data_IF_014393370624
#
_entry.id   IF_014393370624
#
_cell.length_a   1.000
_cell.length_b   1.000
_cell.length_c   1.000
_cell.angle_alpha   90.00
_cell.angle_beta   90.00
_cell.angle_gamma   90.00
#
_symmetry.space_group_name_H-M   'P 1'
#
loop_
_entity.id
_entity.type
_entity.pdbx_description
1 polymer ?
#
# COMPACT_ATOMS: atom_id res chain seq x y z
N UNK A 1 7.78 16.10 -21.02
CA UNK A 1 6.25 16.27 -20.31
C UNK A 1 6.49 14.43 -19.37
N UNK A 2 6.28 13.91 -18.71
CA UNK A 2 5.76 13.12 -18.12
C UNK A 2 4.53 12.75 -17.70
N UNK A 3 3.95 11.78 -18.83
CA UNK A 3 2.92 11.28 -18.80
C UNK A 3 2.62 10.92 -17.34
N UNK A 4 1.43 11.35 -16.50
CA UNK A 4 0.75 10.81 -14.97
C UNK A 4 0.61 9.63 -15.53
N UNK A 5 1.62 8.31 -14.82
CA UNK A 5 1.45 6.96 -14.87
C UNK A 5 -0.05 7.06 -14.16
N UNK A 6 -1.00 6.56 -15.00
CA UNK A 6 -2.37 6.16 -14.24
C UNK A 6 -1.97 4.86 -13.60
N UNK A 7 -1.72 5.29 -12.12
CA UNK A 7 -1.35 4.03 -11.62
C UNK A 7 -2.67 3.28 -10.32
N UNK A 8 -3.69 3.23 -12.11
CA UNK A 8 -4.47 1.91 -11.47
C UNK A 8 -4.37 0.89 -11.34
N UNK A 9 -3.77 0.12 -11.66
CA UNK A 9 -3.20 -0.82 -12.23
C UNK A 9 -1.28 -1.39 -11.85
N UNK A 10 -0.69 -2.22 -11.27
CA UNK A 10 0.66 -2.48 -11.04
C UNK A 10 1.27 -2.21 -9.49
N UNK A 11 2.47 -2.12 -9.60
CA UNK A 11 3.03 -2.20 -8.30
C UNK A 11 4.19 -1.38 -8.04
N UNK A 12 4.42 -0.65 -6.89
CA UNK A 12 5.70 0.07 -6.78
C UNK A 12 6.91 0.03 -5.87
N UNK A 13 8.22 -0.06 -5.91
CA UNK A 13 9.02 -0.17 -4.89
C UNK A 13 9.49 1.44 -4.33
N UNK A 14 8.76 1.83 -3.28
CA UNK A 14 8.94 2.72 -2.40
C UNK A 14 10.39 3.02 -2.44
N UNK A 15 11.62 2.04 -1.83
CA UNK A 15 12.56 1.96 -1.48
C UNK A 15 13.75 2.37 -2.30
N UNK A 16 13.23 1.88 -3.93
CA UNK A 16 14.42 1.93 -5.34
C UNK A 16 13.39 3.28 -5.34
N UNK A 17 11.78 3.59 -5.61
CA UNK A 17 11.33 4.54 -6.51
C UNK A 17 11.69 3.84 -7.38
N UNK A 18 11.04 3.32 -7.99
CA UNK A 18 10.65 2.10 -9.60
C UNK A 18 9.57 1.19 -9.06
N UNK A 19 9.22 0.99 -10.59
CA UNK A 19 7.95 0.50 -10.80
C UNK A 19 8.51 -1.17 -10.56
N UNK A 20 7.81 -2.04 -10.04
CA UNK A 20 7.88 -3.40 -10.09
C UNK A 20 6.65 -4.06 -11.35
N UNK A 21 8.03 -4.58 -12.62
CA UNK A 21 7.39 -5.19 -13.93
C UNK A 21 6.47 -6.33 -13.50
N UNK A 22 5.33 -6.81 -14.53
CA UNK A 22 4.33 -7.55 -13.86
C UNK A 22 5.00 -8.82 -14.10
N UNK A 23 5.92 -9.24 -14.79
CA UNK A 23 6.49 -10.30 -14.29
C UNK A 23 7.20 -11.12 -12.73
N UNK A 24 7.34 -9.94 -12.12
CA UNK A 24 8.38 -10.03 -10.92
C UNK A 24 7.49 -9.97 -9.64
N UNK A 25 6.22 -9.37 -10.03
CA UNK A 25 4.97 -8.56 -8.81
C UNK A 25 4.73 -10.21 -8.13
N UNK A 26 4.43 -11.50 -8.34
CA UNK A 26 4.74 -12.75 -8.17
C UNK A 26 5.59 -13.00 -6.88
N UNK A 27 7.08 -12.50 -7.68
CA UNK A 27 8.25 -12.77 -7.16
C UNK A 27 8.10 -12.26 -5.71
N UNK A 28 7.81 -10.83 -5.86
CA UNK A 28 7.83 -9.35 -4.45
C UNK A 28 6.65 -10.17 -3.32
N UNK A 29 5.50 -10.21 -3.87
CA UNK A 29 4.43 -10.24 -3.22
C UNK A 29 3.93 -11.23 -2.97
N UNK A 30 4.02 -12.40 -3.57
CA UNK A 30 3.44 -13.88 -3.18
C UNK A 30 4.49 -14.57 -2.48
N UNK A 31 3.52 -15.25 -2.04
CA UNK A 31 4.57 -16.70 -1.14
C UNK A 31 4.27 -17.81 -2.20
N UNK A 32 5.31 -18.13 -3.52
CA UNK A 32 4.85 -19.33 -4.51
C UNK A 32 5.42 -20.30 -3.70
N UNK A 33 4.32 -21.39 -3.96
CA UNK A 33 4.36 -22.84 -3.74
C UNK A 33 5.50 -23.44 -3.83
N UNK A 34 6.46 -24.34 -2.84
CA UNK A 34 7.43 -24.78 -3.16
C UNK A 34 7.73 -26.24 -2.33
N UNK A 35 8.63 -26.76 -2.98
CA UNK A 35 8.76 -28.48 -2.37
C UNK A 35 9.97 -28.74 -0.83
N UNK A 36 9.72 -27.15 -0.22
CA UNK A 36 10.54 -26.97 0.81
C UNK A 36 10.01 -27.72 1.85
N UNK A 37 8.54 -27.70 2.11
CA UNK A 37 7.69 -28.19 2.83
C UNK A 37 6.79 -28.90 2.49
N UNK A 38 6.42 -29.74 1.97
CA UNK A 38 5.70 -30.72 0.96
C UNK A 38 4.71 -31.32 2.18
N UNK A 39 3.03 -31.45 1.14
CA UNK A 39 2.22 -32.04 2.45
C UNK A 39 1.76 -33.03 0.99
N UNK A 40 1.86 -34.62 1.40
CA UNK A 40 1.24 -35.63 0.68
C UNK A 40 2.40 -35.76 -0.72
N UNK A 41 3.26 -34.78 -0.95
CA UNK A 41 3.90 -34.86 -2.23
C UNK A 41 3.55 -33.31 -3.30
N UNK A 42 2.60 -32.78 -2.50
CA UNK A 42 2.54 -31.54 -3.01
C UNK A 42 3.05 -30.40 -2.64
N UNK A 43 2.91 -29.15 -3.31
CA UNK A 43 4.18 -28.29 -2.86
C UNK A 43 3.21 -27.21 -2.00
N UNK A 44 4.01 -27.12 -1.20
CA UNK A 44 3.10 -25.70 -0.01
C UNK A 44 3.49 -24.91 -0.06
N UNK A 45 2.77 -23.84 0.10
CA UNK A 45 3.25 -22.26 0.29
C UNK A 45 4.02 -22.31 1.68
N UNK A 46 5.57 -21.32 1.76
CA UNK A 46 6.40 -21.39 2.70
C UNK A 46 5.77 -20.18 3.72
N UNK A 47 6.11 -20.34 5.01
CA UNK A 47 6.27 -19.21 5.50
C UNK A 47 6.50 -18.01 5.01
N UNK A 48 6.42 -16.78 5.18
CA UNK A 48 6.20 -15.57 5.16
C UNK A 48 7.89 -15.15 5.32
N UNK A 49 8.44 -15.30 4.33
CA UNK A 49 10.12 -14.48 3.95
C UNK A 49 10.41 -13.08 4.48
N UNK A 50 9.79 -12.75 3.60
CA UNK A 50 10.01 -10.94 3.75
C UNK A 50 9.15 -10.52 4.77
N UNK A 51 10.13 -9.90 6.01
CA UNK A 51 9.03 -9.40 7.25
C UNK A 51 10.19 -7.87 7.08
N UNK A 52 10.53 -7.21 6.34
CA UNK A 52 11.20 -6.11 6.42
C UNK A 52 10.20 -4.82 5.43
N UNK A 53 9.52 -5.40 4.49
CA UNK A 53 8.35 -4.76 3.62
C UNK A 53 7.42 -4.88 4.52
N UNK A 54 6.37 -3.64 4.28
CA UNK A 54 5.33 -3.42 4.26
C UNK A 54 4.46 -3.40 3.19
N UNK A 55 3.61 -4.15 2.87
CA UNK A 55 2.49 -3.05 1.31
C UNK A 55 1.25 -2.59 1.97
N UNK A 56 1.09 -1.46 1.09
CA UNK A 56 0.07 -0.89 0.91
C UNK A 56 -0.83 -0.98 -0.03
N UNK A 57 -2.03 -0.24 -0.63
CA UNK A 57 -3.19 -0.52 -1.99
C UNK A 57 -3.39 0.60 -1.68
N UNK A 58 -3.10 1.56 -2.75
CA UNK A 58 -3.30 2.99 -2.45
C UNK A 58 -3.74 3.25 -4.47
N UNK A 59 -4.96 3.35 -4.83
CA UNK A 59 -5.47 3.89 -6.03
C UNK A 59 -5.49 2.78 -7.01
N UNK A 60 -5.62 1.53 -6.54
CA UNK A 60 -4.90 0.33 -7.61
C UNK A 60 -3.88 0.11 -7.84
N UNK A 61 -3.07 0.03 -7.61
CA UNK A 61 -1.25 0.02 -6.84
C UNK A 61 -1.19 -0.56 -5.98
N UNK A 62 0.08 -1.41 -5.58
CA UNK A 62 0.73 -1.98 -4.55
C UNK A 62 1.86 -1.05 -4.32
N UNK A 63 2.00 -0.50 -3.39
CA UNK A 63 3.19 -0.12 -2.69
C UNK A 63 4.10 -1.02 -2.09
N UNK A 64 5.35 -1.44 -2.12
CA UNK A 64 6.08 -1.98 -1.54
C UNK A 64 7.28 -1.02 -0.36
N UNK A 65 7.34 -0.86 0.82
CA UNK A 65 8.52 0.30 1.45
C UNK A 65 9.17 -0.97 2.52
N UNK A 66 9.96 -0.26 3.03
CA UNK A 66 10.93 -1.12 4.06
C UNK A 66 10.16 -0.15 5.27
N UNK A 67 9.33 -0.79 5.85
CA UNK A 67 9.06 -0.82 7.41
C UNK A 67 8.81 -1.73 8.31
N UNK A 68 8.63 -0.95 9.87
CA UNK A 68 8.52 -2.25 11.10
C UNK A 68 7.61 -1.84 11.71
N UNK A 69 6.91 -2.75 12.41
CA UNK A 69 6.06 -2.14 13.66
C UNK A 69 6.24 -1.13 14.80
N UNK A 70 7.66 -1.10 14.86
CA UNK A 70 7.89 -0.67 16.11
C UNK A 70 8.23 1.16 15.17
N UNK A 71 7.76 1.52 13.76
CA UNK A 71 7.70 2.61 13.56
C UNK A 71 6.43 3.31 13.91
N UNK A 72 6.85 4.43 14.02
CA UNK A 72 5.14 5.48 13.95
C UNK A 72 4.70 5.55 12.53
N UNK A 73 3.18 6.01 12.89
CA UNK A 73 2.68 5.82 11.69
C UNK A 73 2.72 7.08 10.87
N UNK A 74 2.96 8.67 11.40
CA UNK A 74 4.14 9.70 10.64
C UNK A 74 5.18 8.27 9.82
N UNK A 75 5.92 7.98 10.61
CA UNK A 75 7.41 7.57 9.84
C UNK A 75 6.85 6.82 8.24
N UNK A 76 5.92 6.07 9.07
CA UNK A 76 5.08 5.05 7.66
C UNK A 76 4.79 5.80 6.45
N UNK A 77 4.58 6.66 6.53
CA UNK A 77 3.68 7.82 5.89
C UNK A 77 4.52 8.53 4.71
N UNK A 78 5.70 9.30 5.78
CA UNK A 78 6.72 10.01 5.49
C UNK A 78 7.65 8.70 4.18
N UNK A 79 7.68 7.79 4.57
CA UNK A 79 8.87 6.71 4.07
C UNK A 79 7.89 6.30 2.65
N UNK A 80 6.17 6.06 2.65
CA UNK A 80 5.37 6.20 1.46
C UNK A 80 5.67 7.03 0.44
N UNK A 81 5.50 8.36 0.92
CA UNK A 81 5.62 9.96 0.51
C UNK A 81 6.87 10.01 0.06
N UNK A 82 7.61 9.94 0.26
CA UNK A 82 9.47 9.65 -0.32
C UNK A 82 9.45 8.91 -1.59
N UNK A 83 8.74 7.77 -1.02
CA UNK A 83 9.27 6.67 -1.98
C UNK A 83 8.18 6.68 -3.54
N UNK A 84 7.42 7.65 -3.54
CA UNK A 84 6.73 8.09 -4.23
C UNK A 84 4.91 7.49 -4.80
N UNK A 85 4.16 7.39 -3.26
CA UNK A 85 2.85 7.18 -3.51
C UNK A 85 2.40 8.66 -3.89
N UNK A 86 2.42 9.91 -3.76
CA UNK A 86 2.33 10.80 -3.95
C UNK A 86 1.27 10.77 -5.65
N UNK A 87 2.43 10.11 -6.58
CA UNK A 87 1.91 10.00 -7.91
C UNK A 87 0.77 9.42 -7.95
N UNK A 88 0.43 8.62 -6.80
CA UNK A 88 -0.95 7.90 -6.82
C UNK A 88 -2.50 8.76 -7.18
N UNK A 89 -2.52 9.91 -7.63
CA UNK A 89 -3.34 11.22 -7.46
C UNK A 89 -3.92 11.03 -9.00
N UNK A 90 -4.92 10.49 -9.55
CA UNK A 90 -5.34 11.21 -10.90
C UNK A 90 -5.07 12.60 -11.18
N UNK A 91 -5.29 12.82 -12.72
CA UNK A 91 -5.09 13.85 -13.43
C UNK A 91 -6.19 14.92 -12.57
N UNK A 92 -5.59 16.11 -12.16
CA UNK A 92 -6.63 17.52 -11.12
C UNK A 92 -7.83 17.24 -11.91
N UNK A 93 -8.04 17.66 -13.09
CA UNK A 93 -9.49 17.55 -13.73
C UNK A 93 -10.14 16.29 -13.74
N UNK A 94 -9.81 15.41 -13.41
CA UNK A 94 -10.55 14.55 -13.17
C UNK A 94 -10.90 13.88 -11.57
N UNK A 95 -10.55 14.56 -10.59
CA UNK A 95 -10.24 14.34 -9.46
C UNK A 95 -11.37 15.06 -8.55
N UNK A 96 -12.52 14.38 -7.14
CA UNK A 96 -13.38 14.81 -6.46
C UNK A 96 -12.87 15.91 -5.59
N UNK A 97 -11.91 15.38 -5.21
CA UNK A 97 -11.42 15.88 -4.14
C UNK A 97 -9.79 16.47 -4.70
N UNK A 98 -8.92 16.91 -3.43
CA UNK A 98 -7.79 18.24 -3.58
C UNK A 98 -6.27 17.03 -4.00
N UNK A 99 -6.54 15.60 -3.97
CA UNK A 99 -6.00 14.63 -3.85
C UNK A 99 -4.24 15.06 -2.55
N UNK A 100 -3.81 13.90 -3.25
CA UNK A 100 -2.24 13.83 -1.84
C UNK A 100 -1.65 15.22 -2.33
N UNK A 101 -2.01 15.74 -1.29
CA UNK A 101 -0.80 16.99 -1.25
C UNK A 101 0.72 16.87 -0.54
N UNK A 102 0.57 16.51 0.29
CA UNK A 102 1.64 16.46 1.73
C UNK A 102 1.17 14.57 2.22
N UNK A 103 2.31 14.17 2.75
CA UNK A 103 2.09 12.68 3.89
C UNK A 103 0.92 12.63 4.42
N UNK A 104 0.83 13.85 5.31
CA UNK A 104 -0.31 13.87 6.38
C UNK A 104 -1.81 13.77 5.63
N UNK A 105 -2.00 14.03 4.32
CA UNK A 105 -3.36 13.19 3.37
C UNK A 105 -3.56 11.84 3.36
N UNK A 106 -2.40 11.27 4.07
CA UNK A 106 -2.14 10.06 3.35
C UNK A 106 -3.10 9.46 4.90
N UNK A 107 -4.09 8.52 4.70
CA UNK A 107 -4.68 7.84 6.11
C UNK A 107 -4.51 6.36 5.36
N UNK A 108 -3.63 5.54 6.46
CA UNK A 108 -3.30 4.42 6.53
C UNK A 108 -4.53 3.42 7.52
N UNK A 109 -5.13 2.08 6.81
CA UNK A 109 -5.84 1.35 7.21
C UNK A 109 -5.44 0.00 7.06
N UNK A 110 -5.62 -0.78 9.33
CA UNK A 110 -5.19 -2.44 9.17
C UNK A 110 -6.74 -2.60 9.29
N UNK A 111 -6.67 -3.83 9.55
CA UNK A 111 -8.09 -4.37 10.07
C UNK A 111 -9.55 -3.62 10.34
N UNK A 112 -9.31 -3.12 9.17
CA UNK A 112 -10.73 -2.23 9.30
C UNK A 112 -10.50 -0.75 9.70
N UNK A 113 -9.84 -0.67 10.98
CA UNK A 113 -9.13 0.66 11.50
C UNK A 113 -8.51 1.37 10.92
N UNK A 114 -8.28 3.07 11.26
CA UNK A 114 -8.03 4.23 10.55
C UNK A 114 -6.80 4.25 11.75
N UNK A 115 -5.17 4.34 11.48
CA UNK A 115 -4.22 5.13 12.06
C UNK A 115 -4.25 6.27 11.65
N UNK A 116 -5.00 6.50 13.07
CA UNK A 116 -4.99 8.63 13.23
C UNK A 116 -4.29 8.70 14.04
N UNK A 117 -3.67 8.35 14.78
CA UNK A 117 -2.55 8.77 16.35
C UNK A 117 -1.10 8.76 14.86
N UNK A 118 -0.61 9.92 14.67
CA UNK A 118 0.84 9.78 13.89
C UNK A 118 1.79 9.61 14.84
N UNK A 119 1.78 9.43 15.99
CA UNK A 119 2.77 9.32 16.99
C UNK A 119 2.84 8.11 17.53
N UNK A 120 1.57 7.59 17.52
CA UNK A 120 1.49 5.97 17.96
C UNK A 120 1.88 5.01 16.55
N UNK A 121 2.90 3.42 17.37
CA UNK A 121 3.26 2.76 16.69
C UNK A 121 2.55 2.08 15.76
N UNK A 122 2.74 1.49 14.80
CA UNK A 122 2.29 0.39 13.58
C UNK A 122 1.93 -0.73 14.87
N UNK A 123 2.56 -1.22 15.48
CA UNK A 123 2.49 -2.53 16.52
C UNK A 123 1.54 -2.09 17.30
N UNK A 124 0.62 -1.01 17.85
CA UNK A 124 0.15 -0.79 19.17
C UNK A 124 -1.41 -0.70 18.12
N UNK A 125 -1.17 -0.99 16.78
CA UNK A 125 -2.51 -0.96 16.05
C UNK A 125 -2.26 -2.51 15.72
N UNK A 126 -1.74 -3.40 16.28
CA UNK A 126 -1.59 -4.94 15.98
C UNK A 126 -0.92 -5.41 14.67
N UNK A 127 -0.29 -4.20 13.60
CA UNK A 127 -0.13 -4.77 12.30
C UNK A 127 1.43 -5.20 12.77
N UNK A 128 1.30 -6.54 12.09
CA UNK A 128 2.54 -7.60 11.86
C UNK A 128 3.62 -6.91 11.09
N UNK A 129 4.60 -7.77 11.30
CA UNK A 129 5.69 -7.50 10.45
C UNK A 129 5.82 -8.03 9.13
N UNK A 130 6.46 -7.59 7.86
CA UNK A 130 5.60 -7.95 6.99
C UNK A 130 4.56 -7.65 6.23
N UNK A 131 3.35 -6.98 6.75
CA UNK A 131 2.28 -7.09 6.67
C UNK A 131 1.84 -6.73 5.10
N UNK A 132 0.96 -7.53 4.58
CA UNK A 132 1.15 -7.31 3.09
C UNK A 132 -0.47 -6.47 2.30
N UNK A 133 -1.50 -6.55 3.28
CA UNK A 133 -2.90 -6.27 3.07
C UNK A 133 -3.65 -4.65 3.76
N UNK A 134 -2.33 -3.65 3.85
CA UNK A 134 -2.52 -2.22 4.56
C UNK A 134 -3.57 -1.41 3.36
N UNK A 135 -3.76 -0.33 3.74
CA UNK A 135 -4.67 0.35 2.95
C UNK A 135 -4.29 1.82 2.84
N UNK A 136 -3.68 2.43 2.09
CA UNK A 136 -3.52 3.62 1.79
C UNK A 136 -4.66 4.76 1.26
N UNK A 137 -5.26 5.43 1.58
CA UNK A 137 -6.18 6.48 1.16
C UNK A 137 -5.80 7.53 1.49
N UNK A 138 -6.39 8.55 0.26
CA UNK A 138 -6.31 9.92 0.66
C UNK A 138 -7.10 10.39 1.83
N UNK A 139 -6.77 11.03 2.78
CA UNK A 139 -8.15 11.29 4.07
C UNK A 139 -8.86 12.00 3.59
N UNK A 140 -9.04 13.25 2.71
CA UNK A 140 -10.28 13.66 2.22
C UNK A 140 -11.56 12.84 1.49
N UNK A 141 -10.39 11.78 0.93
CA UNK A 141 -11.75 10.62 0.47
C UNK A 141 -12.88 9.97 1.32
N UNK A 142 -12.25 9.72 2.41
CA UNK A 142 -12.94 9.19 3.83
C UNK A 142 -13.81 10.38 4.70
N UNK A 143 -12.68 11.66 4.47
CA UNK A 143 -13.95 12.37 5.46
C UNK A 143 -14.97 13.38 4.23
N UNK A 144 -15.16 13.12 3.16
CA UNK A 144 -16.40 13.18 2.23
C UNK A 144 -17.69 12.21 3.03
N UNK A 145 -17.24 11.21 3.65
CA UNK A 145 -18.31 10.21 3.77
C UNK A 145 -19.24 9.95 2.37
N UNK A 146 -18.54 10.26 1.54
CA UNK A 146 -19.16 9.61 -0.21
C UNK A 146 -18.63 8.93 -0.74
N UNK A 147 -19.36 8.38 -1.62
CA UNK A 147 -18.37 6.86 -2.42
C UNK A 147 -18.08 7.99 -3.49
N UNK A 148 -16.80 7.55 -4.47
CA UNK A 148 -16.51 7.70 -5.63
C UNK A 148 -17.67 7.85 -6.23
N UNK A 149 -17.92 9.24 -6.95
CA UNK A 149 -18.95 9.21 -8.31
C UNK A 149 -18.57 8.23 -8.99
N UNK A 150 -17.23 7.66 -9.70
CA UNK A 150 -17.02 6.64 -10.51
C UNK A 150 -16.65 5.34 -10.36
N UNK A 151 -16.95 5.01 -8.96
CA UNK A 151 -17.01 3.98 -8.06
C UNK A 151 -18.33 2.93 -8.44
N UNK A 152 -17.94 2.00 -9.63
CA UNK A 152 -18.68 0.48 -10.35
C UNK A 152 -19.28 -0.08 -9.42
N UNK A 153 -19.45 0.06 -8.26
CA UNK A 153 -20.08 -0.52 -7.03
C UNK A 153 -21.44 -0.02 -6.55
N UNK A 154 -20.88 1.73 -7.14
CA UNK A 154 -22.49 2.06 -6.55
C UNK A 154 -22.74 2.56 -7.58
N UNK A 155 -23.17 2.98 -8.79
CA UNK A 155 -23.18 2.91 -9.93
C UNK A 155 -23.90 1.67 -10.77
#
# INVERSE_FOLDING_TARGET
MAEGVSLGKGAWDCDTGKEIPPDKEAEVFEEIATMDLPFEGIPTVPPRKDRSHMVFFCGGCRYRVTAHPEWTVAKVKQALWAGGIQRSNKPPEKRATPGLQRWEDLALIYGGAVLDDDNKCMADYHVPPGCQCLIAIERAKLDSGRPDPDSAYWN
#
